data_IF_081707216752
#
_entry.id   IF_081707216752
#
_cell.length_a   1.000
_cell.length_b   1.000
_cell.length_c   1.000
_cell.angle_alpha   90.00
_cell.angle_beta   90.00
_cell.angle_gamma   90.00
#
_symmetry.space_group_name_H-M   'P 1'
#
loop_
_entity.id
_entity.type
_entity.pdbx_description
1 polymer ?
#
# COMPACT_ATOMS: atom_id res chain seq x y z
N UNK A 1 -18.28 -8.17 26.13
CA UNK A 1 -17.87 -8.27 24.79
C UNK A 1 -16.93 -7.35 24.15
N UNK A 2 -15.90 -7.80 24.01
CA UNK A 2 -15.06 -6.80 23.64
C UNK A 2 -15.07 -6.80 22.17
N UNK A 3 -15.31 -5.68 21.84
CA UNK A 3 -15.04 -5.28 20.30
C UNK A 3 -13.50 -5.12 19.45
N UNK A 4 -13.13 -6.51 18.73
CA UNK A 4 -12.05 -6.47 17.83
C UNK A 4 -11.78 -5.66 17.33
N UNK A 5 -10.24 -4.89 17.51
CA UNK A 5 -10.61 -4.00 17.01
C UNK A 5 -10.22 -3.86 15.22
N UNK A 6 -10.36 -2.78 14.76
CA UNK A 6 -10.32 -3.35 12.90
C UNK A 6 -9.34 -1.83 12.49
N UNK A 7 -8.25 -1.70 12.11
CA UNK A 7 -7.49 -1.13 11.87
C UNK A 7 -7.68 -0.96 9.98
N UNK A 8 -8.10 -0.46 9.45
CA UNK A 8 -8.20 0.39 7.88
C UNK A 8 -6.78 0.77 7.16
N UNK A 9 -6.48 0.35 6.47
CA UNK A 9 -5.13 0.34 5.27
C UNK A 9 -5.12 1.59 4.95
N UNK A 10 -6.57 2.05 4.83
CA UNK A 10 -6.64 3.89 3.96
C UNK A 10 -6.20 4.91 5.05
N UNK A 11 -7.02 4.62 6.46
CA UNK A 11 -6.72 4.93 7.35
C UNK A 11 -4.92 5.67 7.71
N UNK A 12 -4.75 4.43 8.11
CA UNK A 12 -3.47 4.02 8.03
C UNK A 12 -2.76 5.28 7.14
N UNK A 13 -2.49 5.02 5.78
CA UNK A 13 -1.62 5.60 4.96
C UNK A 13 -2.17 7.05 4.54
N UNK A 14 -3.43 7.59 4.85
CA UNK A 14 -4.35 8.94 4.98
C UNK A 14 -2.86 9.93 6.05
N UNK A 15 -3.04 9.30 7.23
CA UNK A 15 -2.35 10.02 8.46
C UNK A 15 -1.00 10.00 7.87
N UNK A 16 0.03 8.81 7.71
CA UNK A 16 1.40 8.74 7.26
C UNK A 16 1.44 9.27 6.48
N UNK A 17 0.83 9.72 5.13
CA UNK A 17 0.89 11.22 4.24
C UNK A 17 1.01 12.49 4.58
N UNK A 18 -0.06 12.27 5.56
CA UNK A 18 -0.40 13.70 6.26
C UNK A 18 0.71 14.31 7.56
N UNK A 19 1.75 13.27 8.19
CA UNK A 19 2.50 13.19 9.09
C UNK A 19 3.90 13.62 7.94
N UNK A 20 3.99 12.98 6.93
CA UNK A 20 4.88 12.94 6.23
C UNK A 20 5.07 14.28 5.31
N UNK A 21 3.95 14.95 4.60
CA UNK A 21 4.18 16.04 3.87
C UNK A 21 4.04 16.99 4.56
N UNK A 22 4.92 18.01 3.74
CA UNK A 22 5.62 19.56 4.58
C UNK A 22 4.32 20.27 3.60
N UNK A 23 4.39 20.39 2.12
CA UNK A 23 3.70 21.01 1.91
C UNK A 23 2.37 21.29 1.28
N UNK A 24 1.90 19.80 2.53
CA UNK A 24 0.17 19.77 2.03
C UNK A 24 -0.07 19.47 0.72
N UNK A 25 1.16 18.59 -0.38
CA UNK A 25 0.59 18.75 -1.64
C UNK A 25 1.06 16.73 -1.83
N UNK A 26 0.10 16.25 -2.15
CA UNK A 26 0.33 14.59 -1.83
C UNK A 26 -0.56 13.82 -3.17
N UNK A 27 0.30 13.20 -3.42
CA UNK A 27 0.19 12.16 -4.78
C UNK A 27 -0.24 10.92 -4.40
N UNK A 28 -1.59 10.12 -4.75
CA UNK A 28 -1.60 8.81 -4.30
C UNK A 28 -1.88 8.18 -5.52
N UNK A 29 -1.00 6.58 -5.48
CA UNK A 29 -1.80 5.82 -6.66
C UNK A 29 -1.98 4.87 -5.79
N UNK A 30 -3.43 4.57 -6.29
CA UNK A 30 -3.98 3.26 -5.85
C UNK A 30 -5.29 2.69 -7.54
N UNK A 31 -5.87 1.80 -6.92
CA UNK A 31 -7.13 0.97 -7.86
C UNK A 31 -7.75 2.22 -8.33
N UNK A 32 -7.74 1.72 -9.61
CA UNK A 32 -9.09 2.78 -10.22
C UNK A 32 -10.04 3.06 -9.19
N UNK A 33 -10.77 1.68 -8.62
CA UNK A 33 -11.88 2.13 -7.63
C UNK A 33 -11.54 2.49 -6.51
N UNK A 34 -10.19 2.41 -5.69
CA UNK A 34 -10.01 2.91 -4.47
C UNK A 34 -10.13 4.76 -5.17
N UNK A 35 -9.44 5.34 -6.49
CA UNK A 35 -9.48 6.77 -6.45
C UNK A 35 -10.39 7.12 -7.27
N UNK A 36 -11.59 6.33 -7.49
CA UNK A 36 -12.64 6.91 -7.77
C UNK A 36 -13.89 7.10 -6.86
N UNK A 37 -13.63 6.37 -5.58
CA UNK A 37 -14.42 6.32 -4.63
C UNK A 37 -13.51 7.55 -3.80
N UNK A 38 -12.76 7.75 -3.92
CA UNK A 38 -12.26 9.63 -3.28
C UNK A 38 -11.79 8.69 -1.84
N UNK A 39 -11.46 7.50 -2.02
CA UNK A 39 -11.40 6.68 -0.55
C UNK A 39 -10.09 7.35 0.33
N UNK A 40 -9.44 7.60 -0.08
CA UNK A 40 -7.80 8.48 0.35
C UNK A 40 -8.16 10.07 0.60
N UNK A 41 -9.09 10.77 -0.40
CA UNK A 41 -9.06 12.32 -0.41
C UNK A 41 -9.83 12.01 0.96
N UNK A 42 -10.95 12.02 1.05
CA UNK A 42 -12.26 11.47 2.31
C UNK A 42 -11.47 11.45 3.46
N UNK A 43 -10.66 10.81 3.57
CA UNK A 43 -9.82 10.09 5.46
C UNK A 43 -9.26 11.28 5.35
N UNK A 44 -8.19 11.42 4.22
CA UNK A 44 -7.17 12.80 4.58
C UNK A 44 -7.77 14.59 4.85
N UNK A 45 -8.74 14.52 4.14
CA UNK A 45 -9.47 16.09 3.97
C UNK A 45 -10.43 16.41 5.31
N UNK A 46 -10.50 14.92 5.83
CA UNK A 46 -10.87 14.71 7.42
C UNK A 46 -10.14 15.78 8.43
N UNK A 47 -9.03 15.36 8.27
CA UNK A 47 -7.77 15.66 9.21
C UNK A 47 -7.31 16.91 8.75
N UNK A 48 -6.75 17.43 7.45
CA UNK A 48 -5.98 18.02 6.80
C UNK A 48 -6.52 18.71 5.64
N UNK A 49 -7.96 19.85 5.90
CA UNK A 49 -9.03 19.91 4.74
C UNK A 49 -8.38 20.97 3.70
N UNK A 50 -6.96 21.20 3.91
CA UNK A 50 -6.23 22.57 3.37
C UNK A 50 -5.42 22.00 2.15
N UNK A 51 -5.35 20.13 2.50
CA UNK A 51 -4.11 19.85 1.80
C UNK A 51 -4.61 19.70 0.61
N UNK A 52 -3.73 19.49 -0.86
CA UNK A 52 -3.69 18.98 -1.95
C UNK A 52 -3.78 17.86 -2.56
N UNK A 53 -4.89 16.62 -2.95
CA UNK A 53 -4.59 15.60 -3.13
C UNK A 53 -4.83 15.51 -4.41
N UNK A 54 -4.18 14.42 -5.09
CA UNK A 54 -3.92 14.37 -6.27
C UNK A 54 -4.04 12.92 -6.14
N UNK A 55 -5.32 12.45 -7.15
CA UNK A 55 -5.31 11.08 -7.33
C UNK A 55 -5.11 10.54 -8.30
N UNK A 56 -3.94 9.19 -8.31
CA UNK A 56 -4.05 8.35 -9.97
C UNK A 56 -4.55 6.79 -9.70
N UNK A 57 -5.56 6.71 -10.23
CA UNK A 57 -6.21 5.03 -10.60
C UNK A 57 -5.18 4.38 -11.11
N UNK A 58 -4.80 3.42 -10.82
CA UNK A 58 -4.18 3.02 -12.44
C UNK A 58 -4.35 1.00 -12.60
N UNK A 59 -4.81 0.21 -13.20
CA UNK A 59 -4.82 -1.03 -13.42
C UNK A 59 -3.36 -1.42 -13.92
N UNK A 60 -3.19 -0.83 -15.13
CA UNK A 60 -1.66 -1.17 -15.98
C UNK A 60 -1.00 -1.30 -14.78
N UNK A 61 -0.59 -0.32 -13.90
CA UNK A 61 0.71 -0.68 -12.94
C UNK A 61 0.38 -1.71 -11.59
N UNK A 62 -1.10 -2.27 -11.71
CA UNK A 62 -1.25 -3.59 -10.98
C UNK A 62 -0.82 -4.75 -12.11
N UNK A 63 -0.91 -4.96 -13.32
CA UNK A 63 -0.90 -5.57 -14.05
C UNK A 63 0.67 -5.85 -14.15
N UNK A 64 1.46 -4.85 -14.13
CA UNK A 64 3.03 -4.90 -14.47
C UNK A 64 3.82 -5.35 -13.06
N UNK A 65 3.24 -5.61 -12.13
CA UNK A 65 3.64 -6.21 -10.63
C UNK A 65 3.29 -7.64 -10.97
N UNK A 66 1.87 -8.00 -11.41
CA UNK A 66 1.74 -9.21 -11.47
C UNK A 66 2.34 -9.99 -12.75
N UNK A 67 2.86 -9.62 -13.45
CA UNK A 67 3.46 -9.89 -14.71
C UNK A 67 5.36 -10.15 -14.14
N UNK A 68 5.59 -9.49 -13.06
CA UNK A 68 7.04 -8.97 -12.93
C UNK A 68 7.88 -8.19 -13.46
N UNK A 69 7.65 -7.40 -14.08
CA UNK A 69 7.78 -6.61 -15.15
C UNK A 69 8.25 -5.10 -14.09
N UNK A 70 8.08 -5.12 -13.09
CA UNK A 70 8.03 -3.83 -12.47
C UNK A 70 9.00 -2.83 -12.66
N UNK A 71 10.36 -3.46 -12.84
CA UNK A 71 11.81 -2.93 -13.48
C UNK A 71 11.87 -2.58 -14.86
N UNK A 72 11.14 -2.97 -15.59
CA UNK A 72 11.56 -2.72 -17.35
C UNK A 72 11.29 -1.34 -17.71
N UNK A 73 11.61 -1.37 -19.10
CA UNK A 73 11.41 0.14 -19.21
C UNK A 73 9.70 0.47 -19.70
N UNK A 74 8.88 -0.48 -19.98
CA UNK A 74 7.70 -0.06 -19.53
C UNK A 74 6.74 0.42 -18.36
N UNK A 75 7.21 0.09 -17.30
CA UNK A 75 7.18 0.52 -16.13
C UNK A 75 7.52 1.94 -15.46
N UNK A 76 8.87 2.27 -16.47
CA UNK A 76 9.33 3.51 -15.60
C UNK A 76 8.45 4.24 -17.33
N UNK A 77 8.67 4.53 -17.76
CA UNK A 77 7.07 5.20 -19.12
C UNK A 77 5.42 5.26 -18.46
N UNK A 78 5.33 4.20 -18.07
CA UNK A 78 4.01 4.05 -17.27
C UNK A 78 3.56 5.25 -16.07
N UNK A 79 4.84 5.30 -14.89
CA UNK A 79 5.32 5.72 -13.82
C UNK A 79 4.84 7.09 -14.72
N UNK A 80 6.16 7.68 -15.57
CA UNK A 80 6.36 9.41 -16.02
C UNK A 80 4.46 9.78 -16.53
N UNK A 81 4.32 8.49 -17.51
CA UNK A 81 2.73 9.39 -17.73
C UNK A 81 1.93 9.40 -16.45
N UNK A 82 1.90 8.50 -15.47
CA UNK A 82 0.45 8.43 -14.45
C UNK A 82 1.09 9.70 -13.27
N UNK A 83 2.21 9.62 -13.35
CA UNK A 83 2.65 10.67 -12.16
C UNK A 83 2.74 12.32 -12.62
N UNK A 84 2.56 12.09 -13.95
CA UNK A 84 2.83 13.83 -14.63
C UNK A 84 1.93 14.73 -13.68
N UNK A 85 1.01 14.78 -13.56
CA UNK A 85 0.01 15.71 -12.97
C UNK A 85 0.50 16.25 -11.38
N UNK A 86 0.70 14.72 -10.61
CA UNK A 86 1.30 15.20 -9.34
C UNK A 86 2.03 15.98 -9.47
N UNK A 87 3.42 15.15 -10.25
CA UNK A 87 4.47 15.72 -9.96
C UNK A 87 4.68 17.63 -10.18
N UNK A 88 4.02 17.82 -11.64
CA UNK A 88 3.49 19.28 -12.08
C UNK A 88 3.07 20.26 -11.11
N UNK A 89 1.97 19.48 -10.48
CA UNK A 89 1.89 20.02 -9.02
C UNK A 89 2.40 20.37 -8.03
N UNK A 90 3.54 19.14 -8.06
CA UNK A 90 4.72 19.49 -6.97
C UNK A 90 4.80 19.07 -5.87
N UNK A 91 3.66 17.80 -6.04
CA UNK A 91 3.78 16.66 -4.61
C UNK A 91 5.49 16.70 -3.90
N UNK A 92 4.98 16.63 -2.34
CA UNK A 92 6.45 16.32 -1.78
C UNK A 92 6.46 14.72 -1.16
N UNK A 93 4.89 14.14 -1.34
CA UNK A 93 4.59 12.90 -0.42
C UNK A 93 3.86 12.29 -1.84
N UNK A 94 4.39 10.59 -1.82
CA UNK A 94 3.32 9.76 -2.83
C UNK A 94 2.96 8.46 -1.75
N UNK A 95 1.99 8.15 -2.09
CA UNK A 95 1.44 7.26 -1.19
C UNK A 95 1.06 5.85 -2.41
N UNK A 96 1.73 4.70 -1.86
CA UNK A 96 1.76 3.53 -2.59
C UNK A 96 0.45 2.88 -1.98
N UNK A 97 -1.08 3.15 -2.70
CA UNK A 97 -2.22 2.82 -2.24
C UNK A 97 -3.14 1.80 -2.55
N UNK A 98 -2.32 0.76 -3.07
CA UNK A 98 -2.79 -0.52 -3.43
C UNK A 98 -1.53 -1.42 -2.63
N UNK A 99 -1.94 -2.38 -2.33
CA UNK A 99 -0.89 -3.65 -1.83
C UNK A 99 0.49 -4.18 -2.62
N UNK A 100 -0.65 -4.08 -4.20
CA UNK A 100 1.00 -4.38 -5.03
C UNK A 100 1.69 -3.18 -5.55
N UNK A 101 1.74 -2.00 -5.15
CA UNK A 101 2.38 -1.02 -5.66
C UNK A 101 3.97 -0.97 -4.53
N UNK A 102 4.10 -1.57 -3.60
CA UNK A 102 5.45 -1.61 -2.89
C UNK A 102 6.21 -2.15 -3.72
N UNK A 103 6.23 -3.30 -4.91
CA UNK A 103 6.70 -3.33 -5.69
C UNK A 103 7.44 -2.85 -6.87
N UNK A 104 6.63 -1.66 -6.86
CA UNK A 104 6.92 -0.70 -7.85
C UNK A 104 8.02 0.50 -7.61
N UNK A 105 8.02 0.55 -6.00
CA UNK A 105 9.00 1.42 -5.15
C UNK A 105 10.05 2.33 -6.08
N UNK A 106 11.19 1.19 -6.29
CA UNK A 106 12.07 1.77 -7.34
C UNK A 106 11.91 2.68 -8.48
N UNK A 107 10.57 1.64 -8.71
CA UNK A 107 10.39 2.59 -10.18
C UNK A 107 9.99 3.65 -10.18
N UNK A 108 8.90 4.36 -8.96
CA UNK A 108 8.34 5.03 -9.01
C UNK A 108 9.27 5.78 -8.40
N UNK A 109 9.71 5.51 -7.30
CA UNK A 109 11.24 6.42 -6.74
C UNK A 109 11.51 7.12 -7.72
N UNK A 110 12.11 6.59 -9.05
CA UNK A 110 13.50 7.32 -9.70
C UNK A 110 12.57 7.81 -10.70
N UNK A 111 10.97 7.74 -11.01
CA UNK A 111 10.49 8.55 -11.60
C UNK A 111 10.36 10.06 -10.92
N UNK A 112 9.37 9.88 -9.52
CA UNK A 112 9.51 11.41 -8.75
C UNK A 112 10.26 12.08 -7.77
N UNK A 113 11.76 11.11 -8.16
CA UNK A 113 13.06 11.50 -7.65
C UNK A 113 13.34 11.95 -6.36
N UNK A 114 14.20 12.62 -5.69
CA UNK A 114 14.56 12.40 -4.01
C UNK A 114 13.70 13.45 -3.35
N UNK A 115 13.37 14.15 -3.85
CA UNK A 115 12.55 15.29 -2.89
C UNK A 115 11.15 14.75 -2.39
N UNK A 116 10.49 14.00 -3.43
CA UNK A 116 9.22 12.90 -3.25
C UNK A 116 9.86 12.25 -1.96
N UNK A 117 9.05 11.93 -1.03
CA UNK A 117 8.83 10.48 -0.34
C UNK A 117 7.68 10.13 -0.88
N UNK A 118 8.23 8.71 -0.86
CA UNK A 118 7.47 7.31 -1.47
C UNK A 118 6.93 6.62 0.12
N UNK A 119 5.70 6.60 0.11
CA UNK A 119 5.51 5.85 1.25
C UNK A 119 4.65 4.65 1.26
N UNK A 120 4.83 3.55 2.18
CA UNK A 120 3.89 2.21 2.17
C UNK A 120 2.98 2.56 3.22
N UNK A 121 1.47 2.73 3.06
CA UNK A 121 0.78 2.40 4.08
C UNK A 121 1.25 1.30 5.50
N UNK A 122 1.96 -0.03 4.48
CA UNK A 122 1.67 -1.15 5.61
C UNK A 122 2.66 -0.89 6.30
N UNK A 123 3.79 0.26 6.71
CA UNK A 123 4.96 0.82 6.97
C UNK A 123 4.18 1.17 8.69
N UNK A 124 3.86 2.08 8.21
CA UNK A 124 2.53 3.01 9.21
C UNK A 124 1.56 2.03 10.42
N UNK A 125 1.01 1.27 9.27
CA UNK A 125 -0.12 -0.22 10.08
C UNK A 125 0.48 -1.16 10.88
N UNK A 126 1.40 -1.15 10.76
CA UNK A 126 2.59 -2.27 11.56
C UNK A 126 2.76 -1.77 12.87
N UNK A 127 3.63 -0.16 12.79
CA UNK A 127 3.56 0.36 14.00
C UNK A 127 2.33 0.38 14.96
N UNK A 128 1.11 0.96 14.08
CA UNK A 128 0.19 1.37 14.78
C UNK A 128 -0.53 -0.26 15.29
N UNK A 129 -0.51 -1.31 14.71
CA UNK A 129 -0.59 -2.39 15.43
C UNK A 129 0.15 -3.03 16.52
N UNK A 130 1.24 -2.72 16.26
CA UNK A 130 2.39 -2.95 17.52
C UNK A 130 2.23 -2.22 19.00
N UNK A 131 2.00 -0.89 18.80
CA UNK A 131 1.55 -0.06 20.40
C UNK A 131 0.38 -0.63 20.59
N UNK A 132 -0.94 -0.51 19.69
CA UNK A 132 -2.10 -1.27 20.59
C UNK A 132 -2.15 -2.88 21.01
N UNK A 133 -1.07 -3.39 20.68
CA UNK A 133 -0.96 -5.01 20.91
C UNK A 133 -0.20 -4.50 22.56
N UNK A 134 0.94 -3.54 22.67
CA UNK A 134 1.55 -3.59 23.81
C UNK A 134 1.02 -2.81 24.41
N UNK A 135 0.06 -1.74 24.47
CA UNK A 135 -0.84 -0.84 25.17
C UNK A 135 -1.71 -1.97 25.84
N UNK A 136 -1.92 -2.74 25.18
CA UNK A 136 -3.29 -3.73 25.76
C UNK A 136 -2.48 -5.47 26.52
N UNK A 137 -1.05 -5.41 26.48
CA UNK A 137 -0.46 -6.14 26.95
C UNK A 137 -1.10 -7.69 25.88
N UNK A 138 -1.24 -7.37 25.00
CA UNK A 138 -1.60 -9.23 23.72
C UNK A 138 -0.52 -9.40 23.19
N UNK A 139 1.15 -8.68 23.42
CA UNK A 139 2.15 -9.45 22.68
C UNK A 139 2.45 -10.84 22.98
N UNK A 140 2.47 -11.75 22.29
CA UNK A 140 2.95 -13.27 22.26
C UNK A 140 4.17 -12.91 23.10
N UNK A 141 4.69 -13.44 24.16
CA UNK A 141 6.11 -14.04 24.26
C UNK A 141 7.00 -15.13 23.94
N UNK A 142 6.04 -16.29 23.63
CA UNK A 142 7.01 -17.12 22.97
C UNK A 142 7.00 -17.06 21.72
N UNK A 143 8.11 -18.18 20.57
CA UNK A 143 8.26 -17.80 19.25
C UNK A 143 8.14 -18.92 18.87
N UNK A 144 6.70 -19.93 19.41
CA UNK A 144 6.25 -20.89 18.51
C UNK A 144 4.94 -20.41 17.38
N UNK A 145 5.75 -18.75 16.86
CA UNK A 145 4.54 -18.69 15.58
C UNK A 145 4.23 -19.29 14.43
N UNK A 146 2.58 -19.39 14.15
CA UNK A 146 2.51 -20.20 13.03
C UNK A 146 1.52 -19.55 12.18
N UNK A 147 1.98 -19.72 10.42
CA UNK A 147 1.23 -19.03 9.86
C UNK A 147 0.48 -20.23 8.99
N UNK A 148 -0.57 -19.53 8.56
CA UNK A 148 -1.65 -20.21 8.50
C UNK A 148 -2.18 -19.16 7.01
N UNK A 149 -2.07 -20.05 5.90
CA UNK A 149 -3.09 -18.65 4.70
C UNK A 149 -3.61 -19.42 4.30
N UNK A 150 -5.01 -19.22 3.77
CA UNK A 150 -6.25 -19.26 3.22
C UNK A 150 -6.82 -18.57 2.32
N UNK A 151 -6.96 -19.25 1.11
CA UNK A 151 -7.47 -18.70 -0.37
C UNK A 151 -9.05 -19.65 -0.47
N UNK A 152 -9.73 -18.39 -1.57
CA UNK A 152 -10.91 -19.02 -1.95
C UNK A 152 -10.60 -19.82 -3.54
N UNK A 153 -9.46 -19.22 -3.83
CA UNK A 153 -9.16 -18.96 -5.57
C UNK A 153 -8.67 -20.90 -6.02
N UNK A 154 -7.88 -20.88 -6.68
CA UNK A 154 -6.87 -22.08 -6.69
C UNK A 154 -5.81 -22.07 -6.14
N UNK A 155 -5.65 -23.07 -5.23
CA UNK A 155 -4.13 -22.79 -4.18
C UNK A 155 -3.10 -22.92 -4.67
N UNK A 156 -3.00 -23.71 -6.34
CA UNK A 156 -1.47 -24.09 -6.52
C UNK A 156 -0.95 -22.34 -7.49
N UNK A 157 -1.99 -21.65 -8.18
CA UNK A 157 -1.89 -19.87 -8.52
C UNK A 157 -1.70 -19.09 -6.97
N UNK A 158 -2.20 -19.61 -6.12
CA UNK A 158 -2.09 -18.25 -5.19
C UNK A 158 -0.56 -18.67 -4.67
N UNK A 159 0.09 -20.15 -4.27
CA UNK A 159 1.49 -20.66 -3.59
C UNK A 159 2.30 -19.98 -4.92
N UNK A 160 2.12 -19.94 -6.45
CA UNK A 160 3.04 -19.56 -7.42
C UNK A 160 2.96 -17.79 -6.71
N UNK A 161 2.06 -17.20 -6.62
CA UNK A 161 1.54 -15.32 -6.55
C UNK A 161 2.65 -15.31 -4.95
N UNK A 162 2.64 -16.28 -4.08
CA UNK A 162 3.14 -16.26 -3.21
C UNK A 162 4.96 -16.22 -2.91
N UNK A 163 6.09 -16.95 -3.84
CA UNK A 163 7.03 -16.95 -3.96
C UNK A 163 7.44 -15.78 -4.53
N UNK A 164 6.55 -14.68 -5.43
CA UNK A 164 6.86 -13.70 -5.87
C UNK A 164 6.47 -12.79 -4.94
N UNK A 165 5.98 -12.77 -3.97
CA UNK A 165 5.67 -11.72 -2.85
C UNK A 165 6.31 -11.58 -1.82
N UNK A 166 6.65 -12.84 -1.38
CA UNK A 166 7.15 -13.53 0.04
C UNK A 166 8.24 -14.35 -0.21
N UNK A 167 9.15 -14.31 0.77
CA UNK A 167 10.58 -15.13 1.11
C UNK A 167 10.19 -15.70 2.12
N UNK A 168 8.98 -16.36 1.91
CA UNK A 168 8.45 -17.49 3.27
C UNK A 168 7.83 -18.89 2.60
N UNK A 169 8.24 -19.74 3.09
CA UNK A 169 7.38 -21.04 2.53
C UNK A 169 6.12 -21.36 2.27
N UNK A 170 5.41 -21.43 1.23
CA UNK A 170 4.17 -21.57 0.49
C UNK A 170 3.25 -22.98 1.24
N UNK A 171 3.85 -23.56 1.87
CA UNK A 171 3.50 -25.31 2.65
C UNK A 171 2.25 -24.80 3.31
N UNK A 172 1.88 -23.76 4.13
CA UNK A 172 0.87 -23.55 4.43
C UNK A 172 -0.45 -22.87 4.13
N UNK A 173 -0.97 -23.61 2.88
CA UNK A 173 -1.88 -22.63 1.97
C UNK A 173 -3.25 -23.84 2.25
N UNK A 174 -4.42 -23.57 2.68
CA UNK A 174 -5.39 -24.07 2.58
C UNK A 174 -6.50 -23.57 1.81
N UNK A 175 -7.47 -24.13 0.69
CA UNK A 175 -8.27 -23.62 -0.26
C UNK A 175 -9.56 -23.86 0.83
N UNK A 176 -10.61 -22.75 0.96
CA UNK A 176 -11.61 -22.32 1.59
C UNK A 176 -12.93 -22.17 0.99
N UNK A 177 -13.96 -22.68 1.11
CA UNK A 177 -15.33 -22.07 0.60
C UNK A 177 -15.80 -21.13 1.32
N UNK A 178 -16.57 -19.83 0.64
CA UNK A 178 -16.83 -18.34 1.55
C UNK A 178 -18.16 -18.14 1.34
#
# INVERSE_FOLDING_TARGET
SGEIPVFGMIQAGALYAIETSKNKRIGIISTPLTAQKHAYYNEIKKIEPDAEIFEVGSQEMVTLVEDGISYKKYAYRLAEEKLKVPLENKIDTLVLGCTHFPFLYKTVKNVVGEKVKVIDPSDFLVIEVKKYLETKNLIKKDDDSQRIYFTSGNEEEFKEKMQIFLDYPSENVEKIDI
#
